data_IF_731673502204
#
_entry.id   IF_731673502204
#
_cell.length_a   1.000
_cell.length_b   1.000
_cell.length_c   1.000
_cell.angle_alpha   90.00
_cell.angle_beta   90.00
_cell.angle_gamma   90.00
#
_symmetry.space_group_name_H-M   'P 1'
#
loop_
_entity.id
_entity.type
_entity.pdbx_description
1 polymer ?
#
# COMPACT_ATOMS: atom_id res chain seq x y z
N UNK A 1 -0.86 -6.32 -6.53
CA UNK A 1 0.07 -5.75 -5.32
C UNK A 1 -1.28 -4.78 -4.69
N UNK A 2 -0.73 -4.63 -3.42
CA UNK A 2 -1.90 -3.87 -2.70
C UNK A 2 -2.30 -2.26 -2.86
N UNK A 3 -1.04 -1.69 -3.21
CA UNK A 3 -1.27 -0.47 -3.65
C UNK A 3 -2.44 -0.30 -4.37
N UNK A 4 -1.77 -0.93 -6.10
CA UNK A 4 -3.01 -1.07 -7.42
C UNK A 4 -3.93 -1.76 -6.58
N UNK A 5 -4.63 -2.77 -6.11
CA UNK A 5 -5.68 -3.14 -5.69
C UNK A 5 -6.67 -2.14 -4.95
N UNK A 6 -5.69 -1.09 -4.08
CA UNK A 6 -6.40 0.19 -3.43
C UNK A 6 -6.59 1.25 -4.20
N UNK A 7 -5.81 2.03 -5.11
CA UNK A 7 -5.81 3.17 -6.08
C UNK A 7 -6.05 2.79 -7.16
N UNK A 8 -6.28 1.78 -8.00
CA UNK A 8 -6.37 1.63 -9.07
C UNK A 8 -7.61 0.96 -9.82
N UNK A 9 -7.72 -0.29 -8.74
CA UNK A 9 -8.95 -0.82 -9.18
C UNK A 9 -9.84 -0.55 -7.82
N UNK A 10 -9.68 0.15 -6.85
CA UNK A 10 -10.72 0.91 -6.01
C UNK A 10 -11.38 -0.21 -5.00
N UNK A 11 -10.62 -1.72 -4.70
CA UNK A 11 -11.37 -2.44 -3.83
C UNK A 11 -11.16 -1.56 -1.92
N UNK A 12 -11.50 -2.03 -1.47
CA UNK A 12 -11.56 -1.48 0.33
C UNK A 12 -10.63 -2.30 1.04
N UNK A 13 -9.86 -1.58 1.61
CA UNK A 13 -8.73 -2.26 2.38
C UNK A 13 -9.11 -3.17 3.10
N UNK A 14 -10.53 -3.82 3.87
CA UNK A 14 -11.04 -4.97 3.70
C UNK A 14 -11.46 -5.83 2.91
N UNK A 15 -11.72 -5.80 1.71
CA UNK A 15 -11.82 -6.80 0.45
C UNK A 15 -10.64 -7.29 0.58
N UNK A 16 -9.39 -6.46 0.24
CA UNK A 16 -8.16 -6.51 0.00
C UNK A 16 -7.51 -7.30 0.72
N UNK A 17 -7.83 -7.41 1.96
CA UNK A 17 -7.31 -8.30 3.30
C UNK A 17 -7.97 -9.31 3.49
N UNK A 18 -8.99 -9.47 3.00
CA UNK A 18 -9.80 -10.72 3.01
C UNK A 18 -9.29 -11.97 2.12
N UNK A 19 -9.02 -11.22 1.15
CA UNK A 19 -8.52 -11.83 -0.18
C UNK A 19 -6.93 -11.96 0.37
N UNK A 20 -6.10 -11.54 0.96
CA UNK A 20 -4.91 -12.16 1.88
C UNK A 20 -5.08 -12.81 2.61
N UNK A 21 -6.10 -12.46 3.36
CA UNK A 21 -6.44 -13.93 4.40
C UNK A 21 -6.75 -15.03 3.73
N UNK A 22 -7.36 -14.84 2.60
CA UNK A 22 -8.00 -16.72 1.96
C UNK A 22 -6.53 -16.92 1.35
N UNK A 23 -5.65 -16.60 0.86
CA UNK A 23 -4.53 -16.85 0.37
C UNK A 23 -3.26 -16.64 0.92
N UNK A 24 -3.57 -16.34 2.09
CA UNK A 24 -2.20 -16.48 3.66
C UNK A 24 -1.83 -18.13 3.54
N UNK A 25 -0.35 -18.24 3.59
CA UNK A 25 0.42 -19.55 3.96
C UNK A 25 0.49 -19.55 5.14
N UNK A 26 1.06 -20.35 6.28
CA UNK A 26 0.91 -20.88 7.63
C UNK A 26 2.14 -19.60 7.94
N UNK A 27 2.72 -19.04 8.83
CA UNK A 27 3.58 -18.82 9.19
C UNK A 27 4.21 -18.85 10.68
N UNK A 28 5.65 -19.08 10.81
CA UNK A 28 5.59 -19.06 12.06
C UNK A 28 5.78 -17.79 13.33
N UNK A 29 4.21 -17.59 14.20
CA UNK A 29 3.94 -16.55 14.84
C UNK A 29 4.15 -17.34 16.15
N UNK A 30 4.82 -15.71 16.69
CA UNK A 30 4.70 -16.26 18.46
C UNK A 30 3.57 -15.71 19.24
N UNK A 31 2.97 -16.51 20.25
CA UNK A 31 2.01 -15.73 20.85
C UNK A 31 1.65 -16.64 22.70
N UNK A 32 0.73 -17.19 22.79
CA UNK A 32 0.46 -17.72 23.83
C UNK A 32 0.60 -19.07 24.05
N UNK A 33 1.38 -19.74 24.65
CA UNK A 33 1.70 -20.99 24.61
C UNK A 33 3.01 -21.23 23.51
N UNK A 34 4.03 -20.43 23.39
CA UNK A 34 5.01 -20.65 22.64
C UNK A 34 5.07 -20.45 20.93
N UNK A 35 6.20 -20.60 20.37
CA UNK A 35 5.93 -20.19 19.13
C UNK A 35 5.42 -21.75 18.05
N UNK A 36 4.10 -20.97 17.17
CA UNK A 36 3.72 -21.88 16.57
C UNK A 36 3.27 -21.51 15.14
N UNK A 37 3.31 -22.44 14.25
CA UNK A 37 3.29 -22.39 12.49
C UNK A 37 1.89 -22.74 12.49
N UNK A 38 0.94 -21.17 11.99
CA UNK A 38 -0.65 -20.97 12.24
C UNK A 38 -0.48 -19.74 10.87
N UNK A 39 -1.53 -19.97 10.08
CA UNK A 39 -2.33 -19.31 9.81
C UNK A 39 -2.52 -17.45 10.40
N UNK A 40 -2.26 -16.54 9.61
CA UNK A 40 -2.55 -15.14 9.97
C UNK A 40 -3.81 -15.20 10.24
N UNK A 41 -4.35 -14.54 11.45
CA UNK A 41 -5.89 -13.78 11.67
C UNK A 41 -6.29 -12.68 10.43
N UNK A 42 -7.73 -12.55 10.33
CA UNK A 42 -7.92 -11.57 9.32
C UNK A 42 -7.58 -10.51 9.81
N UNK A 43 -7.53 -9.91 10.83
CA UNK A 43 -7.10 -8.91 11.93
C UNK A 43 -5.56 -8.53 11.65
N UNK A 44 -5.17 -9.57 11.66
CA UNK A 44 -3.80 -9.22 11.23
C UNK A 44 -3.37 -8.97 10.11
N UNK A 45 -4.13 -9.39 8.70
CA UNK A 45 -3.97 -9.24 7.71
C UNK A 45 -4.12 -8.24 7.27
N UNK A 46 -5.72 -7.32 8.28
CA UNK A 46 -5.66 -6.57 8.10
C UNK A 46 -4.93 -5.03 8.86
N UNK A 47 -4.23 -4.99 9.57
CA UNK A 47 -3.01 -4.53 10.00
C UNK A 47 -1.83 -4.72 8.90
N UNK A 48 -1.88 -5.38 8.58
CA UNK A 48 -0.13 -5.66 7.29
C UNK A 48 -0.70 -4.86 6.17
N UNK A 49 -2.34 -4.83 5.84
CA UNK A 49 -2.64 -4.57 4.67
C UNK A 49 -2.46 -2.50 4.84
N UNK A 50 -2.89 -2.41 6.16
CA UNK A 50 -2.78 -0.47 6.55
C UNK A 50 -1.55 -0.01 6.62
N UNK A 51 -0.72 -1.28 7.51
CA UNK A 51 1.21 -0.63 7.23
C UNK A 51 1.85 -0.70 6.42
N UNK A 52 1.84 -1.49 5.06
CA UNK A 52 1.49 -1.81 3.71
C UNK A 52 1.44 -0.25 2.81
N UNK A 53 0.72 0.02 2.88
CA UNK A 53 -0.30 1.24 2.27
C UNK A 53 0.30 2.68 3.23
N UNK A 54 0.21 2.84 4.35
CA UNK A 54 0.98 3.79 4.86
C UNK A 54 2.49 4.00 4.94
N UNK A 55 3.10 2.82 4.83
CA UNK A 55 4.50 2.95 4.28
C UNK A 55 4.85 3.33 3.12
N UNK A 56 4.07 2.65 1.92
CA UNK A 56 4.09 2.66 1.05
C UNK A 56 3.78 4.45 0.40
N UNK A 57 2.88 5.23 1.00
CA UNK A 57 2.77 5.85 1.04
C UNK A 57 4.15 7.67 1.71
N UNK A 58 4.15 6.64 2.48
CA UNK A 58 5.38 7.25 3.00
C UNK A 58 6.93 7.43 2.23
N UNK A 59 6.76 6.41 1.70
CA UNK A 59 8.36 6.20 0.44
C UNK A 59 7.76 6.98 -0.78
N UNK A 60 6.62 6.98 -1.28
CA UNK A 60 5.84 8.01 -1.93
C UNK A 60 5.72 9.43 -2.51
N UNK A 61 5.72 9.61 -1.07
CA UNK A 61 5.34 11.43 -0.92
C UNK A 61 6.87 12.10 -1.30
N UNK A 62 7.83 12.05 -0.74
CA UNK A 62 8.73 12.64 -0.82
C UNK A 62 9.21 13.11 -2.39
N UNK A 63 9.64 11.60 -2.84
CA UNK A 63 9.57 11.58 -4.16
C UNK A 63 9.24 12.23 -5.42
N UNK A 64 7.56 12.30 -4.98
CA UNK A 64 6.49 12.78 -6.02
C UNK A 64 6.92 14.49 -5.95
N UNK A 65 6.78 14.43 -4.68
CA UNK A 65 6.83 16.61 -4.16
C UNK A 65 7.54 16.66 -4.67
N UNK A 66 9.39 16.08 -4.99
CA UNK A 66 10.30 16.88 -5.76
C UNK A 66 9.97 16.51 -6.99
N UNK A 67 9.49 15.82 -7.40
CA UNK A 67 9.07 15.65 -8.88
C UNK A 67 7.87 16.64 -9.35
N UNK A 68 7.42 17.03 -8.68
CA UNK A 68 6.41 17.89 -9.46
C UNK A 68 6.78 19.18 -9.01
N UNK A 69 7.48 19.86 -7.81
CA UNK A 69 8.36 20.92 -7.63
C UNK A 69 9.80 21.05 -9.21
N UNK A 70 10.38 19.64 -9.41
CA UNK A 70 11.45 20.35 -10.37
C UNK A 70 10.80 20.05 -11.82
N UNK A 71 9.49 19.96 -12.26
CA UNK A 71 8.84 20.00 -12.98
C UNK A 71 8.96 21.30 -13.80
N UNK A 72 9.12 21.47 -14.75
CA UNK A 72 9.33 22.75 -15.59
C UNK A 72 8.23 23.27 -15.83
N UNK A 73 7.10 24.18 -15.80
CA UNK A 73 5.85 24.71 -16.36
C UNK A 73 5.88 24.97 -17.31
N UNK A 74 5.32 24.56 -18.62
CA UNK A 74 5.29 24.57 -19.81
C UNK A 74 3.89 25.99 -20.13
N UNK A 75 4.26 26.86 -20.25
CA UNK A 75 3.35 28.14 -20.83
C UNK A 75 2.41 28.32 -22.23
N UNK A 76 1.68 28.26 -22.49
CA UNK A 76 1.03 28.44 -23.61
C UNK A 76 1.90 29.47 -24.22
N UNK A 77 1.97 28.87 -26.38
CA UNK A 77 2.77 30.31 -26.98
C UNK A 77 1.89 31.34 -26.64
N UNK A 78 3.44 32.34 -26.61
CA UNK A 78 3.13 33.92 -26.92
C UNK A 78 3.07 34.13 -28.54
N UNK A 79 2.28 35.53 -28.97
CA UNK A 79 2.91 35.57 -30.42
C UNK A 79 4.12 36.80 -29.99
N UNK A 80 5.06 36.67 -30.56
CA UNK A 80 6.01 37.58 -30.23
C UNK A 80 5.24 38.59 -31.62
N UNK A 81 5.38 40.03 -31.31
CA UNK A 81 5.30 41.36 -32.53
C UNK A 81 6.67 41.53 -33.33
#
# INVERSE_FOLDING_TARGET
>A
GILLSYYAHGSSKYAISSYYHKTASPRKMSGRGGERMRKPSLITCRREVDDVLKASLFMLYQPMLNAFNSRKRVDKIKHVA
#
